data_IF_674045592047
#
_entry.id   IF_674045592047
#
_cell.length_a   1.000
_cell.length_b   1.000
_cell.length_c   1.000
_cell.angle_alpha   90.00
_cell.angle_beta   90.00
_cell.angle_gamma   90.00
#
_symmetry.space_group_name_H-M   'P 1'
#
loop_
_entity.id
_entity.type
_entity.pdbx_description
1 polymer ?
#
# COMPACT_ATOMS: atom_id res chain seq x y z
N UNK A 1 5.18 3.19 -12.33
CA UNK A 1 5.09 1.73 -12.70
C UNK A 1 3.82 0.62 -12.60
N UNK A 2 3.93 -0.58 -12.74
CA UNK A 2 2.70 -1.35 -12.67
C UNK A 2 2.36 -1.54 -11.08
N UNK A 3 3.28 -1.02 -10.13
CA UNK A 3 2.83 -1.03 -8.66
C UNK A 3 1.76 0.66 -8.60
N UNK A 4 2.37 1.48 -8.99
CA UNK A 4 2.14 2.78 -8.68
C UNK A 4 0.59 3.28 -9.50
N UNK A 5 0.29 1.88 -10.47
CA UNK A 5 -1.18 2.16 -10.72
C UNK A 5 -2.51 1.21 -10.11
N UNK A 6 -1.67 0.14 -9.58
CA UNK A 6 -2.24 -0.82 -8.89
C UNK A 6 -3.25 0.34 -7.15
N UNK A 7 -1.69 0.72 -7.19
CA UNK A 7 -1.93 2.14 -5.53
C UNK A 7 -3.19 2.82 -6.13
N UNK A 8 -2.49 3.60 -7.10
CA UNK A 8 -3.75 4.65 -7.60
C UNK A 8 -5.10 3.69 -7.87
N UNK A 9 -5.19 2.59 -8.30
CA UNK A 9 -6.58 1.80 -8.82
C UNK A 9 -7.57 1.64 -7.13
N UNK A 10 -6.48 1.00 -6.40
CA UNK A 10 -7.33 0.15 -4.91
C UNK A 10 -6.47 0.89 -3.91
N UNK A 11 -5.69 1.55 -3.67
CA UNK A 11 -5.44 2.68 -2.04
C UNK A 11 -6.04 3.77 -2.22
N UNK A 12 -6.52 4.45 -3.18
CA UNK A 12 -7.10 5.80 -3.66
C UNK A 12 -7.67 6.05 -2.41
N UNK A 13 -7.00 7.07 -1.56
CA UNK A 13 -7.48 7.86 -0.13
C UNK A 13 -7.60 6.36 1.08
N UNK A 14 -6.57 5.40 0.89
CA UNK A 14 -6.36 4.34 1.56
C UNK A 14 -8.30 3.93 1.72
N UNK A 15 -9.02 3.86 0.96
CA UNK A 15 -10.56 3.49 0.51
C UNK A 15 -10.34 1.88 1.57
N UNK A 16 -10.90 1.41 2.58
CA UNK A 16 -10.83 0.02 3.43
C UNK A 16 -11.97 -0.63 2.16
N UNK A 17 -12.89 -0.73 1.37
CA UNK A 17 -13.17 -1.29 0.21
C UNK A 17 -12.42 -1.83 -0.69
N UNK A 18 -12.08 -0.76 -1.07
CA UNK A 18 -10.72 -0.88 -2.64
C UNK A 18 -9.63 -1.54 -2.06
N UNK A 19 -9.28 -1.45 -1.12
CA UNK A 19 -7.92 -1.95 -0.37
C UNK A 19 -8.14 -3.45 0.13
N UNK A 20 -9.33 -4.07 0.43
CA UNK A 20 -10.31 -5.21 0.39
C UNK A 20 -10.07 -6.20 -0.80
N UNK A 21 -10.91 -4.88 -2.21
CA UNK A 21 -11.49 -5.45 -3.45
C UNK A 21 -9.54 -6.09 -4.16
N UNK A 22 -8.52 -5.34 -3.34
CA UNK A 22 -7.43 -5.37 -4.13
C UNK A 22 -6.50 -7.06 -3.31
N UNK A 23 -7.07 -7.38 -1.80
CA UNK A 23 -7.01 -8.45 -1.29
C UNK A 23 -7.35 -9.67 -2.14
N UNK A 24 -8.78 -9.21 -2.53
CA UNK A 24 -9.23 -10.81 -3.29
C UNK A 24 -9.30 -10.95 -4.44
N UNK A 25 -8.33 -9.79 -5.04
CA UNK A 25 -8.18 -9.48 -6.49
C UNK A 25 -6.85 -10.82 -6.39
N UNK A 26 -5.51 -10.34 -5.36
CA UNK A 26 -4.22 -11.26 -5.02
C UNK A 26 -4.44 -12.96 -4.97
N UNK A 27 -5.49 -12.72 -3.59
CA UNK A 27 -5.84 -14.22 -3.36
C UNK A 27 -6.56 -14.95 -4.88
N UNK A 28 -6.85 -14.17 -6.09
CA UNK A 28 -7.54 -14.69 -6.74
C UNK A 28 -6.78 -15.14 -7.78
N UNK A 29 -4.95 -14.60 -7.62
CA UNK A 29 -4.21 -15.12 -8.31
C UNK A 29 -3.41 -13.49 -9.00
N UNK A 30 -4.70 -12.69 -9.51
CA UNK A 30 -4.25 -11.29 -10.12
C UNK A 30 -3.39 -10.92 -9.09
N UNK A 31 -2.40 -10.15 -9.98
CA UNK A 31 -1.53 -9.67 -9.08
C UNK A 31 -0.50 -10.18 -8.08
N UNK A 32 -0.20 -11.41 -8.28
CA UNK A 32 1.07 -11.76 -7.13
C UNK A 32 2.12 -11.36 -6.94
N UNK A 33 2.73 -10.77 -8.07
CA UNK A 33 3.70 -10.17 -8.13
C UNK A 33 3.43 -8.48 -6.79
N UNK A 34 2.57 -8.32 -6.75
CA UNK A 34 2.35 -7.43 -5.71
C UNK A 34 2.75 -7.06 -3.91
N UNK A 35 3.01 -8.38 -3.90
CA UNK A 35 3.48 -8.81 -2.57
C UNK A 35 5.27 -8.48 -2.22
N UNK A 36 5.52 -9.15 -3.88
CA UNK A 36 7.13 -8.97 -3.41
C UNK A 36 7.27 -7.54 -3.64
N UNK A 37 7.10 -7.05 -4.86
CA UNK A 37 7.44 -5.45 -5.28
C UNK A 37 7.03 -4.22 -4.44
N UNK A 38 5.86 -4.76 -3.28
CA UNK A 38 5.42 -3.46 -2.78
C UNK A 38 6.45 -3.87 -1.31
N UNK A 39 6.81 -5.36 -0.78
CA UNK A 39 7.32 -5.03 0.03
C UNK A 39 8.58 -5.15 -0.21
N UNK A 40 9.08 -4.74 -1.65
CA UNK A 40 10.45 -4.00 -1.79
C UNK A 40 10.60 -2.49 -1.98
N UNK A 41 9.04 -1.91 -2.11
CA UNK A 41 9.21 -0.20 -2.20
C UNK A 41 9.10 0.21 -0.79
N UNK A 42 8.51 -0.63 0.06
CA UNK A 42 8.57 -0.32 1.28
C UNK A 42 10.34 -0.43 2.08
N UNK A 43 10.80 -1.56 1.78
CA UNK A 43 12.60 -1.86 2.28
C UNK A 43 13.27 -1.06 1.92
N UNK A 44 12.95 -0.27 0.62
CA UNK A 44 14.23 0.39 0.18
C UNK A 44 13.52 1.82 0.22
N UNK A 45 12.54 2.30 0.93
CA UNK A 45 12.17 3.67 0.81
C UNK A 45 11.73 4.57 -0.60
N UNK A 46 11.38 3.68 -1.37
CA UNK A 46 11.51 3.70 -2.44
C UNK A 46 10.52 4.98 -2.97
N UNK A 47 9.26 4.92 -2.25
CA UNK A 47 8.27 6.31 -2.19
C UNK A 47 8.46 7.67 -1.15
N UNK A 48 9.00 8.94 -1.81
CA UNK A 48 8.83 10.18 -0.97
C UNK A 48 7.62 10.25 -0.47
N UNK A 49 7.37 11.50 0.02
CA UNK A 49 5.93 11.99 0.75
C UNK A 49 4.87 11.97 -0.98
N UNK A 50 5.80 13.13 -1.54
CA UNK A 50 5.52 13.74 -3.14
C UNK A 50 4.47 12.83 -3.84
N UNK A 51 5.50 11.69 -4.09
CA UNK A 51 5.59 10.53 -4.75
C UNK A 51 4.20 9.81 -4.24
N UNK A 52 3.96 9.18 -3.19
CA UNK A 52 3.26 8.73 -2.56
C UNK A 52 1.65 9.28 -2.59
N UNK A 53 1.47 10.52 -2.10
CA UNK A 53 0.50 11.31 -2.52
C UNK A 53 0.23 11.05 -4.22
N UNK A 54 1.01 11.06 -4.92
CA UNK A 54 0.77 11.31 -6.53
C UNK A 54 0.12 9.37 -6.70
N UNK A 55 0.49 8.29 -5.86
CA UNK A 55 0.14 7.22 -6.53
C UNK A 55 -1.18 7.30 -5.53
N UNK A 56 -1.46 7.09 -4.28
CA UNK A 56 -2.74 6.96 -3.43
C UNK A 56 -3.71 8.49 -3.09
N UNK A 57 -3.56 9.04 -3.37
CA UNK A 57 -4.02 10.95 -3.16
C UNK A 57 -4.05 11.19 -1.39
N UNK A 58 -5.07 11.97 -0.77
CA UNK A 58 -4.31 11.99 0.23
C UNK A 58 -5.52 11.59 1.29
N UNK A 59 -5.25 10.87 1.91
CA UNK A 59 -5.49 10.20 2.75
C UNK A 59 -5.50 10.52 4.14
N UNK A 60 -5.83 12.36 4.22
CA UNK A 60 -5.76 12.61 5.39
C UNK A 60 -6.54 12.88 6.06
N UNK A 61 -8.05 12.28 5.49
CA UNK A 61 -9.48 11.86 6.11
C UNK A 61 -9.67 10.95 6.67
N UNK A 62 -8.51 9.56 6.68
CA UNK A 62 -8.63 8.17 6.93
C UNK A 62 -7.64 8.66 8.48
N UNK A 63 -8.82 9.32 9.06
CA UNK A 63 -8.49 9.44 10.94
C UNK A 63 -7.51 9.43 11.79
N UNK A 64 -6.66 10.30 11.59
CA UNK A 64 -5.58 10.79 12.53
C UNK A 64 -4.44 10.40 12.67
N UNK A 65 -4.24 9.19 12.08
CA UNK A 65 -2.93 8.02 12.60
C UNK A 65 -1.96 7.69 11.80
N UNK A 66 -2.35 8.15 10.51
CA UNK A 66 -1.20 8.17 9.46
C UNK A 66 -0.33 9.18 8.66
N UNK A 67 0.13 10.02 9.81
CA UNK A 67 0.61 11.19 9.29
C UNK A 67 2.19 10.77 8.24
N UNK A 68 2.92 9.45 8.39
CA UNK A 68 3.30 9.29 7.18
C UNK A 68 3.28 8.13 6.52
N UNK A 69 4.09 8.59 5.56
CA UNK A 69 4.08 7.28 3.98
C UNK A 69 4.33 5.83 4.77
N UNK A 70 5.30 5.68 5.57
CA UNK A 70 5.04 4.08 6.29
C UNK A 70 3.94 3.92 7.05
N UNK A 71 3.49 5.11 8.08
CA UNK A 71 1.88 4.28 8.14
C UNK A 71 0.70 3.92 7.58
N UNK A 72 0.97 4.63 6.16
CA UNK A 72 -0.51 4.79 5.31
C UNK A 72 -0.04 3.60 4.39
N UNK A 73 1.55 3.00 4.02
CA UNK A 73 1.95 1.98 3.60
C UNK A 73 1.42 0.59 4.18
N UNK A 74 1.54 1.01 5.85
CA UNK A 74 1.28 -0.17 7.09
C UNK A 74 0.01 0.03 7.18
N UNK A 75 -1.26 0.56 6.70
CA UNK A 75 -2.11 0.52 6.66
C UNK A 75 -2.68 -0.36 5.19
N UNK A 76 -2.10 -0.14 4.10
CA UNK A 76 -2.31 -1.18 2.98
C UNK A 76 -1.67 -2.52 3.50
N UNK A 77 -0.63 -2.74 3.48
CA UNK A 77 -0.32 -4.19 3.66
C UNK A 77 -0.78 -4.77 4.85
N UNK A 78 -1.42 -4.36 6.37
CA UNK A 78 -2.32 -5.11 7.05
C UNK A 78 -3.73 -4.85 6.70
N UNK A 79 -4.18 -4.53 5.54
CA UNK A 79 -5.28 -4.78 4.71
C UNK A 79 -5.32 -5.95 3.74
N UNK A 80 -4.67 -5.83 3.05
CA UNK A 80 -4.21 -6.52 1.76
C UNK A 80 -3.38 -8.52 2.50
N UNK A 81 -2.54 -8.18 3.53
CA UNK A 81 -1.81 -9.20 3.48
C UNK A 81 -2.03 -9.31 5.50
N UNK A 82 -3.02 -9.55 6.01
CA UNK A 82 -3.01 -9.30 7.54
C UNK A 82 -2.69 -10.58 8.41
N UNK A 83 -2.62 -11.34 7.64
CA UNK A 83 -1.48 -12.75 8.49
C UNK A 83 0.52 -12.77 8.11
N UNK A 84 0.75 -11.37 7.52
CA UNK A 84 1.82 -10.99 7.43
C UNK A 84 2.45 -9.88 8.13
N UNK A 85 3.95 -10.11 8.83
CA UNK A 85 4.46 -9.07 9.33
C UNK A 85 4.44 -7.92 8.64
N UNK A 86 4.54 -6.56 9.05
CA UNK A 86 5.08 -5.58 8.18
C UNK A 86 6.46 -5.55 7.86
N UNK A 87 7.32 -5.40 6.73
CA UNK A 87 8.36 -5.33 6.22
C UNK A 87 8.96 -4.08 6.68
N UNK A 88 10.35 -4.35 7.56
CA UNK A 88 11.09 -3.82 8.01
C UNK A 88 12.08 -3.17 7.01
N UNK A 89 12.63 -2.14 6.86
CA UNK A 89 13.68 -1.46 5.98
C UNK A 89 14.85 -1.93 6.03
N UNK A 90 15.39 -1.95 5.13
CA UNK A 90 17.16 -2.82 5.45
C UNK A 90 17.98 -1.98 5.77
N UNK A 91 18.40 -2.31 6.77
CA UNK A 91 19.31 -1.09 8.05
C UNK A 91 20.27 -1.13 7.32
#
# INVERSE_FOLDING_TARGET
MRLDQVLRVYAHDLDPRSLTDLRAAIESGRHRWFHDEFSRAITDGAYSAEDWREAVGDATEVGRSADSVGDQQRVVWQTVFPAEPFPAPAR
#
